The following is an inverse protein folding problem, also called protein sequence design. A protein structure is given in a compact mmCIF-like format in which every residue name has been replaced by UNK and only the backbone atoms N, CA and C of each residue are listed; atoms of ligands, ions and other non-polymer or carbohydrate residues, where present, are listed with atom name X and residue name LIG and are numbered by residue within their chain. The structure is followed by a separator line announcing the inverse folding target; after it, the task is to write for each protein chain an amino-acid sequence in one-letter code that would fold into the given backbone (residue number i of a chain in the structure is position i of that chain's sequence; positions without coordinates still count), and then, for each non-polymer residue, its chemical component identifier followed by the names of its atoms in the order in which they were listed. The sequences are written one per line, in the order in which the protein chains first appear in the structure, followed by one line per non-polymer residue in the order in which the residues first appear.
data_IF_952358912210
#
_entry.id   IF_952358912210
#
_cell.length_a   1.000
_cell.length_b   1.000
_cell.length_c   1.000
_cell.angle_alpha   90.00
_cell.angle_beta   90.00
_cell.angle_gamma   90.00
#
_symmetry.space_group_name_H-M   'P 1'
#
loop_
_entity.id
_entity.type
_entity.pdbx_description
1 polymer ?
#
# COMPACT_ATOMS: atom_id res chain seq x y z
N UNK A 1 -8.00 -12.39 10.58
CA UNK A 1 -6.65 -11.43 9.69
C UNK A 1 -5.15 -10.83 10.14
N UNK A 2 -4.50 -11.41 9.97
CA UNK A 2 -2.70 -11.30 10.57
C UNK A 2 -2.53 -9.60 9.86
N UNK A 3 -1.68 -9.07 10.48
CA UNK A 3 -0.99 -7.93 10.07
C UNK A 3 -0.05 -7.60 8.92
N UNK A 4 0.82 -8.89 8.90
CA UNK A 4 1.57 -9.10 7.79
C UNK A 4 0.82 -10.15 6.90
N UNK A 5 -0.80 -10.27 6.63
CA UNK A 5 -1.24 -11.10 5.73
C UNK A 5 -1.25 -9.89 4.43
N UNK A 6 -0.51 -10.53 2.77
CA UNK A 6 -0.67 -10.11 2.00
C UNK A 6 -1.87 -8.50 1.37
N UNK A 7 -2.72 -8.98 1.84
CA UNK A 7 -4.28 -8.11 1.47
C UNK A 7 -4.31 -7.12 2.00
N UNK A 8 -3.44 -7.36 3.52
CA UNK A 8 -3.95 -6.34 4.42
C UNK A 8 -2.63 -5.74 4.34
N UNK A 9 -1.15 -5.86 3.96
CA UNK A 9 -0.39 -5.32 3.61
C UNK A 9 -1.04 -4.54 2.00
N UNK A 10 -1.16 -4.42 0.81
CA UNK A 10 -1.83 -4.19 -0.15
C UNK A 10 -2.62 -3.14 0.58
N UNK A 11 -3.48 -3.40 1.26
CA UNK A 11 -4.90 -1.95 1.72
C UNK A 11 -3.93 -1.55 1.99
N UNK A 12 -3.35 -1.14 3.15
CA UNK A 12 -2.51 -0.28 3.70
C UNK A 12 -1.47 0.87 2.53
N UNK A 13 -1.18 0.00 1.85
CA UNK A 13 -0.06 0.97 0.98
C UNK A 13 -1.19 1.68 -0.09
N UNK A 14 -2.31 1.27 -0.45
CA UNK A 14 -3.12 1.48 -1.03
C UNK A 14 -3.97 2.91 -0.51
N UNK A 15 -4.20 2.50 0.50
CA UNK A 15 -5.03 3.83 1.69
C UNK A 15 -3.86 5.18 1.94
N UNK A 16 -2.88 4.79 1.75
CA UNK A 16 -1.54 5.92 2.12
C UNK A 16 -1.72 6.75 0.83
N UNK A 17 -1.34 5.87 -0.22
CA UNK A 17 -1.49 6.18 -1.81
C UNK A 17 -2.69 6.95 -2.39
N UNK A 18 -3.85 6.87 -1.91
CA UNK A 18 -5.19 7.69 -2.21
C UNK A 18 -5.04 8.45 -1.31
N UNK A 19 -4.67 8.84 0.21
CA UNK A 19 -4.69 9.72 0.79
C UNK A 19 -3.44 10.79 0.00
N UNK A 20 -2.50 10.20 -0.62
CA UNK A 20 -1.46 11.30 -1.76
C UNK A 20 -2.48 11.81 -2.94
N UNK A 21 -3.20 10.83 -3.37
CA UNK A 21 -3.55 11.12 -4.62
C UNK A 21 -4.92 12.06 -4.77
N UNK A 22 -5.69 12.34 -3.23
CA UNK A 22 -6.65 12.80 -2.91
C UNK A 22 -6.14 13.86 -2.74
N UNK A 23 -4.80 14.81 -1.95
CA UNK A 23 -4.14 15.67 -1.92
C UNK A 23 -4.08 15.95 -0.65
N UNK A 24 -5.03 14.89 0.04
CA UNK A 24 -4.89 15.02 2.00
C UNK A 24 -3.08 15.02 2.34
N UNK A 25 -2.27 14.54 2.37
CA UNK A 25 -1.02 14.69 2.72
C UNK A 25 -0.17 14.05 1.57
N UNK A 26 1.42 15.10 1.44
CA UNK A 26 2.29 14.46 0.95
C UNK A 26 2.57 13.52 0.95
N UNK A 27 3.39 12.78 0.07
CA UNK A 27 3.98 11.64 0.27
C UNK A 27 5.09 11.74 1.34
N UNK A 28 5.79 10.88 2.59
CA UNK A 28 6.90 10.88 3.31
C UNK A 28 7.45 9.61 3.33
N UNK A 29 8.24 9.02 2.91
CA UNK A 29 8.70 7.77 2.94
C UNK A 29 8.93 7.63 4.27
N UNK A 30 9.06 8.34 5.40
CA UNK A 30 9.18 7.69 7.19
C UNK A 30 7.60 7.19 7.40
N UNK A 31 6.73 7.86 6.77
CA UNK A 31 5.01 7.70 7.54
C UNK A 31 4.55 6.52 6.33
N UNK A 32 4.95 6.30 5.26
CA UNK A 32 4.70 5.68 4.11
C UNK A 32 5.46 3.86 5.39
N UNK A 33 6.53 3.87 5.30
CA UNK A 33 6.89 2.94 5.95
C UNK A 33 6.47 2.71 6.99
N UNK A 34 6.48 3.54 8.54
CA UNK A 34 6.06 3.11 9.65
C UNK A 34 4.42 2.35 9.67
N UNK A 35 3.42 3.29 8.65
CA UNK A 35 1.75 2.19 8.10
C UNK A 35 2.23 1.05 7.88
N UNK A 36 3.29 0.63 7.17
CA UNK A 36 3.26 -0.71 6.10
C UNK A 36 4.63 -1.62 6.93
N UNK A 37 5.99 -0.85 7.32
CA UNK A 37 7.11 -1.36 7.86
C UNK A 37 6.95 -2.35 9.08
N UNK A 38 5.32 -2.13 9.49
CA UNK A 38 5.42 -3.74 10.36
C UNK A 38 5.83 -5.41 10.31
N UNK A 39 6.50 -5.43 8.84
CA UNK A 39 6.77 -6.66 8.12
C UNK A 39 8.47 -6.14 7.27
N UNK A 40 8.67 -7.50 7.38
CA UNK A 40 9.88 -7.93 6.49
C UNK A 40 10.36 -7.11 5.26
N UNK A 41 11.24 -6.47 5.59
CA UNK A 41 11.65 -5.52 4.25
C UNK A 41 11.76 -6.03 2.80
N UNK A 42 12.06 -7.71 2.48
CA UNK A 42 11.95 -8.19 1.34
C UNK A 42 10.55 -8.60 1.19
N UNK A 43 9.60 -8.84 2.26
CA UNK A 43 8.76 -9.05 2.09
C UNK A 43 7.94 -7.59 1.40
N UNK A 44 8.32 -6.45 1.89
CA UNK A 44 7.46 -5.24 1.14
C UNK A 44 7.74 -5.10 -0.03
N UNK A 45 9.22 -5.45 -0.37
CA UNK A 45 9.57 -5.56 -1.88
C UNK A 45 8.58 -6.35 -2.62
N UNK A 46 8.42 -8.07 -2.17
CA UNK A 46 7.90 -8.42 -3.06
C UNK A 46 6.26 -8.29 -3.15
N UNK A 47 5.67 -7.51 -2.03
CA UNK A 47 4.75 -7.01 -2.10
C UNK A 47 4.32 -5.84 -3.50
N UNK A 48 5.38 -5.06 -3.19
CA UNK A 48 5.02 -4.16 -4.50
C UNK A 48 5.36 -4.08 -5.64
N UNK A 49 6.34 -5.23 -5.61
CA UNK A 49 6.59 -5.75 -7.24
C UNK A 49 5.26 -6.44 -7.39
N UNK A 50 4.75 -7.26 -6.89
CA UNK A 50 3.20 -8.07 -7.40
C UNK A 50 2.44 -7.08 -7.49
N UNK A 51 2.42 -5.67 -6.91
CA UNK A 51 1.28 -4.67 -6.76
C UNK A 51 1.49 -3.50 -8.17
N UNK A 52 2.91 -4.24 -8.53
CA UNK A 52 2.93 -3.31 -9.52
C UNK A 52 3.15 -3.82 -11.21
N UNK A 53 2.82 -5.62 -10.77
CA UNK A 53 2.59 -6.17 -12.15
C UNK A 53 1.20 -6.14 -12.25
N UNK A 54 0.15 -6.71 -11.21
CA UNK A 54 -0.86 -6.13 -11.05
C UNK A 54 -1.38 -4.60 -11.94
N UNK A 55 -0.99 -4.01 -12.02
CA UNK A 55 -1.80 -2.79 -12.19
C UNK A 55 -2.09 -2.20 -11.23
N UNK A 56 -1.90 -2.41 -9.51
CA UNK A 56 -2.44 -1.49 -8.63
C UNK A 56 -1.96 -0.11 -7.94
N UNK A 57 -0.42 -0.38 -8.54
CA UNK A 57 0.20 0.61 -8.42
C UNK A 57 1.24 1.00 -9.29
N UNK A 58 2.17 2.09 -9.76
CA UNK A 58 2.89 2.76 -10.98
C UNK A 58 4.10 3.41 -10.46
N UNK A 59 4.89 3.47 -11.08
CA UNK A 59 6.25 4.40 -11.01
C UNK A 59 7.46 3.51 -10.24
N UNK A 60 6.92 2.63 -9.94
CA UNK A 60 8.41 1.63 -9.38
C UNK A 60 9.16 0.92 -10.43
N UNK A 61 10.42 0.73 -10.39
CA UNK A 61 11.44 -0.13 -11.54
C UNK A 61 11.70 -0.98 -10.57
N UNK A 62 11.31 -2.31 -11.29
CA UNK A 62 12.23 -3.09 -10.50
C UNK A 62 13.30 -4.09 -11.49
N UNK A 63 14.37 -4.65 -11.04
CA UNK A 63 15.27 -5.11 -11.96
C UNK A 63 15.53 -6.42 -11.74
N UNK A 64 15.87 -7.45 -12.41
CA UNK A 64 15.93 -8.66 -11.83
C UNK A 64 17.68 -9.19 -11.85
N UNK A 65 17.98 -9.33 -10.73
CA UNK A 65 19.39 -9.19 -10.24
C UNK A 65 19.60 -11.15 -10.02
N UNK A 66 21.00 -11.46 -10.39
CA UNK A 66 21.05 -12.69 -10.42
C UNK A 66 20.30 -13.53 -8.99
N UNK A 67 19.60 -15.12 -9.32
CA UNK A 67 18.69 -15.25 -8.60
C UNK A 67 17.04 -15.68 -8.50
N UNK A 68 16.70 -14.26 -9.68
CA UNK A 68 15.61 -14.06 -9.58
C UNK A 68 15.47 -12.86 -8.57
N UNK A 69 16.05 -12.52 -8.06
CA UNK A 69 15.82 -11.05 -7.05
C UNK A 69 15.26 -10.02 -7.62
N UNK A 70 14.07 -9.76 -7.24
CA UNK A 70 13.51 -8.19 -8.06
C UNK A 70 14.09 -6.60 -6.81
N UNK A 71 14.84 -5.93 -7.59
CA UNK A 71 15.32 -5.03 -7.21
C UNK A 71 15.02 -3.92 -7.40
N UNK A 72 14.45 -2.76 -6.34
CA UNK A 72 13.83 -1.52 -6.81
C UNK A 72 14.98 -0.70 -7.06
N UNK A 73 14.84 -0.23 -8.27
CA UNK A 73 16.09 0.47 -8.93
C UNK A 73 15.79 2.03 -8.78
N UNK A 74 14.75 2.80 -8.56
CA UNK A 74 14.52 4.14 -8.00
C UNK A 74 14.11 4.55 -6.73
N UNK A 75 13.41 5.69 -6.42
CA UNK A 75 13.15 6.11 -5.00
C UNK A 75 11.71 5.60 -4.40
N UNK A 76 11.09 5.34 -3.50
CA UNK A 76 10.27 4.88 -3.51
C UNK A 76 9.05 6.13 -3.56
N UNK A 77 9.23 7.42 -3.47
CA UNK A 77 8.69 8.43 -3.94
C UNK A 77 7.95 8.61 -4.91
N UNK A 78 8.59 7.71 -5.66
CA UNK A 78 8.32 7.69 -7.40
C UNK A 78 6.70 6.91 -7.50
N UNK A 79 6.60 6.33 -6.19
CA UNK A 79 5.32 5.44 -6.18
C UNK A 79 3.77 6.38 -6.63
N UNK A 80 3.13 6.07 -7.35
CA UNK A 80 1.68 6.16 -7.07
C UNK A 80 0.61 5.18 -7.44
N UNK A 81 -0.55 5.73 -7.25
CA UNK A 81 -1.82 4.74 -6.52
C UNK A 81 -2.46 4.57 -8.47
N UNK A 82 -2.73 3.61 -9.29
CA UNK A 82 -3.44 4.01 -10.41
C UNK A 82 -5.25 3.56 -10.19
N UNK A 83 -5.72 3.72 -11.32
CA UNK A 83 -6.99 3.98 -11.93
C UNK A 83 -7.52 2.64 -10.67
N UNK A 84 -6.82 1.39 -11.18
CA UNK A 84 -7.02 -0.23 -11.17
C UNK A 84 -6.88 -0.27 -9.58
N UNK A 85 -5.76 0.51 -8.99
CA UNK A 85 -5.52 0.75 -7.72
C UNK A 85 -6.67 1.11 -6.80
N UNK A 86 -7.07 2.07 -6.90
CA UNK A 86 -8.19 3.14 -6.98
C UNK A 86 -9.64 1.92 -6.67
N UNK A 87 -9.99 1.37 -7.93
CA UNK A 87 -11.07 0.92 -7.80
C UNK A 87 -10.84 -0.31 -7.03
N UNK A 88 -9.95 -1.57 -6.91
CA UNK A 88 -9.90 -2.21 -6.25
C UNK A 88 -9.96 -1.89 -4.61
N UNK A 89 -9.20 -0.85 -4.27
CA UNK A 89 -9.53 -0.44 -2.97
C UNK A 89 -10.92 -0.19 -2.55
N UNK A 90 -11.98 0.45 -3.52
CA UNK A 90 -13.05 0.82 -3.54
C UNK A 90 -13.89 -0.14 -3.22
N UNK A 91 -13.80 -1.10 -4.30
CA UNK A 91 -15.04 -1.51 -4.87
C UNK A 91 -14.98 -3.73 -4.43
N UNK A 92 -13.86 -4.05 -4.02
CA UNK A 92 -13.23 -5.33 -3.87
C UNK A 92 -13.83 -5.62 -2.65
N UNK A 93 -14.56 -6.73 -2.12
CA UNK A 93 -15.21 -7.21 -1.14
C UNK A 93 -14.03 -7.43 -0.20
N UNK A 94 -12.45 -7.87 -0.23
CA UNK A 94 -12.23 -8.16 0.92
C UNK A 94 -10.97 -7.09 1.28
N UNK A 95 -11.00 -6.08 0.34
CA UNK A 95 -10.77 -4.60 0.92
C UNK A 95 -11.80 -4.28 1.72
N UNK A 96 -13.23 -4.51 1.49
CA UNK A 96 -13.76 -3.73 2.59
C UNK A 96 -13.85 -4.63 3.61
N UNK A 97 -14.07 -6.04 4.11
CA UNK A 97 -13.53 -6.30 4.90
C UNK A 97 -12.41 -6.10 5.78
N UNK A 98 -11.26 -6.07 5.16
CA UNK A 98 -10.05 -5.18 5.95
C UNK A 98 -10.48 -3.94 6.29
N UNK A 99 -10.55 -2.90 5.85
CA UNK A 99 -10.94 -1.82 6.24
C UNK A 99 -11.87 -1.95 7.71
N UNK A 100 -13.11 -2.55 7.87
CA UNK A 100 -13.49 -2.80 8.90
C UNK A 100 -13.03 -3.31 9.99
N UNK A 101 -11.90 -4.15 9.79
CA UNK A 101 -11.21 -5.03 10.60
C UNK A 101 -9.84 -4.17 10.97
N UNK A 102 -9.71 -3.03 10.26
CA UNK A 102 -8.65 -2.45 10.93
C UNK A 102 -9.24 -0.96 11.64
N UNK A 103 -10.11 -0.23 11.11
CA UNK A 103 -10.99 0.38 11.94
C UNK A 103 -12.12 0.13 13.32
N UNK A 104 -12.06 -1.09 13.61
CA UNK A 104 -12.28 -1.99 15.03
C UNK A 104 -10.96 -2.45 15.63
N UNK A 105 -9.78 -1.31 15.27
CA UNK A 105 -8.20 -1.34 15.52
C UNK A 105 -7.79 -0.27 16.25
N UNK A 106 -7.76 -0.33 17.14
CA UNK A 106 -7.13 1.23 17.89
C UNK A 106 -5.80 1.35 16.77
N UNK A 107 -5.38 2.35 16.81
CA UNK A 107 -4.23 2.13 15.88
C UNK A 107 -4.02 4.20 14.76
N UNK A 108 -2.74 4.21 14.33
CA UNK A 108 -2.97 5.06 13.60
C UNK A 108 -3.94 5.26 11.33
N UNK A 109 -3.63 3.74 11.49
CA UNK A 109 -3.91 3.58 10.31
C UNK A 109 -5.62 3.70 10.37
N UNK A 110 -6.54 3.67 11.41
CA UNK A 110 -7.97 4.01 11.56
C UNK A 110 -8.13 5.34 11.14
N UNK A 111 -7.02 6.28 11.78
CA UNK A 111 -6.96 7.72 11.41
C UNK A 111 -6.97 7.87 9.70
N UNK A 112 -6.13 7.26 8.95
CA UNK A 112 -5.71 7.24 7.63
C UNK A 112 -7.28 7.62 6.67
N UNK A 113 -7.76 5.77 7.16
CA UNK A 113 -9.33 5.22 6.75
C UNK A 113 -10.08 6.75 7.06
N UNK A 114 -10.25 7.22 8.22
CA UNK A 114 -11.57 8.05 8.46
C UNK A 114 -11.09 9.46 7.33
N UNK A 115 -9.63 10.43 7.34
CA UNK A 115 -9.28 10.84 6.33
C UNK A 115 -9.74 10.64 5.44
N UNK A 116 -9.95 9.29 4.51
CA UNK A 116 -9.75 9.45 2.93
C UNK A 116 -11.28 8.74 2.84
N UNK A 117 -11.89 8.15 3.52
CA UNK A 117 -13.31 7.56 3.48
C UNK A 117 -14.40 8.38 4.41
N UNK A 118 -14.05 9.32 5.36
CA UNK A 118 -14.94 9.46 6.50
C UNK A 118 -15.62 11.02 5.43
N UNK A 119 -15.35 11.47 4.57
CA UNK A 119 -16.14 12.42 3.83
C UNK A 119 -17.43 12.20 2.71
#
# INVERSE_FOLDING_TARGET
MAKDDYDVVVFRILVYLYSVFKGKQNFRQNVFLKEVSRIDEEYLKRVLAMMSDEGLIEGLHFCRAWGNVRILVNDLADISITSDGIHYLLENNRMRKIKEFLLNQSGTMAGLIEMVFGG
#
